data_IF_048953745273
#
_entry.id   IF_048953745273
#
_cell.length_a   1.000
_cell.length_b   1.000
_cell.length_c   1.000
_cell.angle_alpha   90.00
_cell.angle_beta   90.00
_cell.angle_gamma   90.00
#
_symmetry.space_group_name_H-M   'P 1'
#
loop_
_entity.id
_entity.type
_entity.pdbx_description
1 polymer ?
#
# COMPACT_ATOMS: atom_id res chain seq x y z
N UNK A 1 -6.31 17.86 5.40
CA UNK A 1 -6.69 17.79 4.38
C UNK A 1 -5.85 17.86 2.93
N UNK A 2 -6.48 16.84 2.24
CA UNK A 2 -5.33 16.46 0.95
C UNK A 2 -5.55 17.93 0.03
N UNK A 3 -4.68 17.86 -0.84
CA UNK A 3 -4.40 19.45 -1.35
C UNK A 3 -4.32 18.28 -3.23
N UNK A 4 -4.60 19.04 -4.16
CA UNK A 4 -4.24 18.44 -5.83
C UNK A 4 -2.85 18.42 -6.08
N UNK A 5 -2.44 17.23 -6.71
CA UNK A 5 -1.14 17.25 -6.59
C UNK A 5 -0.47 16.12 -5.00
N UNK A 6 -1.31 15.98 -4.24
CA UNK A 6 -1.24 15.09 -2.82
C UNK A 6 -1.07 13.73 -3.39
N UNK A 7 0.61 12.75 -3.55
CA UNK A 7 0.35 11.37 -3.22
C UNK A 7 -0.13 10.79 -2.10
N UNK A 8 -0.91 9.84 -2.52
CA UNK A 8 -1.50 8.82 -1.38
C UNK A 8 -1.50 7.66 -1.58
N UNK A 9 -1.74 7.04 -0.31
CA UNK A 9 -2.01 5.24 -0.06
C UNK A 9 -3.49 5.13 0.11
N UNK A 10 -3.79 4.22 -0.70
CA UNK A 10 -5.20 4.16 -1.20
C UNK A 10 -4.95 2.30 -0.54
N UNK A 11 -5.30 2.18 0.82
CA UNK A 11 -5.41 0.19 1.39
C UNK A 11 -5.96 -0.33 0.37
N UNK A 12 -5.20 -1.43 -0.28
CA UNK A 12 -5.89 -2.76 -1.03
C UNK A 12 -6.24 -2.18 -2.32
N UNK A 13 -5.78 -0.94 -2.54
CA UNK A 13 -5.50 -0.17 -4.35
C UNK A 13 -4.65 0.81 -4.41
N UNK A 14 -3.49 0.82 -3.80
CA UNK A 14 -1.92 1.16 -3.89
C UNK A 14 -1.65 2.85 -3.67
N UNK A 15 -0.54 3.38 -4.29
CA UNK A 15 -0.48 4.75 -4.36
C UNK A 15 -1.42 5.45 -5.47
N UNK A 16 -1.75 6.52 -4.91
CA UNK A 16 -2.31 7.48 -6.23
C UNK A 16 -1.93 9.08 -5.99
N UNK A 17 -2.08 10.02 -7.53
CA UNK A 17 -2.25 11.47 -6.77
C UNK A 17 -3.85 11.97 -6.93
N UNK A 18 -4.25 12.74 -6.40
CA UNK A 18 -4.80 13.41 -6.12
C UNK A 18 -4.98 14.51 -7.39
N UNK A 19 -5.94 14.49 -8.53
CA UNK A 19 -6.07 14.69 -9.31
C UNK A 19 -6.67 16.47 -9.60
N UNK A 20 -7.63 16.11 -8.83
CA UNK A 20 -8.69 17.50 -8.81
C UNK A 20 -9.65 17.32 -7.54
N UNK A 21 -10.16 17.99 -7.23
CA UNK A 21 -11.34 18.57 -6.61
C UNK A 21 -12.21 18.62 -7.31
N UNK A 22 -13.80 17.71 -7.20
CA UNK A 22 -14.60 18.39 -7.74
C UNK A 22 -16.37 18.29 -7.18
N UNK A 23 -17.15 19.03 -7.22
CA UNK A 23 -18.26 19.28 -6.53
C UNK A 23 -19.63 18.35 -8.04
N UNK A 24 -20.36 17.20 -6.71
CA UNK A 24 -21.03 16.64 -7.58
C UNK A 24 -22.39 16.53 -7.47
N UNK A 25 -23.32 16.89 -7.59
CA UNK A 25 -24.97 16.74 -7.40
C UNK A 25 -25.05 15.18 -7.32
N UNK A 26 -25.45 14.33 -6.84
CA UNK A 26 -25.90 12.91 -6.50
C UNK A 26 -27.45 12.95 -5.57
N UNK A 27 -28.55 12.73 -5.93
CA UNK A 27 -29.85 12.60 -5.74
C UNK A 27 -30.16 13.93 -5.21
N UNK A 28 -29.75 15.11 -5.49
CA UNK A 28 -30.35 16.63 -5.09
C UNK A 28 -29.24 17.08 -3.53
N UNK A 29 -27.87 16.27 -3.56
CA UNK A 29 -27.12 16.82 -2.73
C UNK A 29 -25.54 16.81 -3.38
N UNK A 30 -25.46 18.77 -3.07
CA UNK A 30 -23.69 18.65 -3.63
C UNK A 30 -23.13 17.98 -2.83
N UNK A 31 -21.92 17.64 -3.30
CA UNK A 31 -21.02 17.10 -2.55
C UNK A 31 -19.39 17.35 -3.21
N UNK A 32 -18.71 17.61 -2.34
CA UNK A 32 -17.06 17.52 -3.09
C UNK A 32 -16.26 15.86 -2.75
N UNK A 33 -15.77 15.73 -4.08
CA UNK A 33 -15.22 14.74 -4.24
C UNK A 33 -13.46 15.19 -4.53
N UNK A 34 -12.63 13.90 -3.91
CA UNK A 34 -11.52 14.08 -4.10
C UNK A 34 -11.29 12.82 -5.71
N UNK A 35 -10.96 13.54 -6.59
CA UNK A 35 -10.61 12.59 -7.97
C UNK A 35 -9.31 12.28 -7.81
N UNK A 36 -8.61 10.69 -7.63
CA UNK A 36 -7.35 10.06 -7.66
C UNK A 36 -7.06 9.83 -8.70
N UNK A 37 -6.08 9.97 -9.35
CA UNK A 37 -5.39 8.89 -10.27
C UNK A 37 -4.87 7.71 -9.85
N UNK A 38 -5.10 6.55 -9.76
CA UNK A 38 -4.21 5.19 -9.40
C UNK A 38 -3.25 4.83 -9.97
N UNK A 39 -1.88 4.37 -9.07
CA UNK A 39 -0.83 4.47 -10.02
C UNK A 39 -0.92 2.84 -10.78
N UNK A 40 -1.20 2.05 -10.54
CA UNK A 40 -1.50 0.49 -10.42
C UNK A 40 -2.07 0.52 -11.83
N UNK A 41 -3.46 0.76 -11.30
CA UNK A 41 -4.87 0.20 -12.26
C UNK A 41 -4.90 2.21 -13.54
N UNK A 42 -4.35 2.69 -13.21
CA UNK A 42 -4.42 3.89 -14.42
C UNK A 42 -5.82 4.19 -14.29
N UNK A 43 -6.86 3.31 -12.89
CA UNK A 43 -7.85 4.17 -13.11
C UNK A 43 -8.63 5.87 -12.36
N UNK A 44 -9.55 6.29 -12.53
CA UNK A 44 -9.32 7.40 -11.37
C UNK A 44 -10.71 6.68 -10.48
N UNK A 45 -10.84 7.01 -9.22
CA UNK A 45 -11.33 6.82 -8.20
C UNK A 45 -11.98 8.15 -7.82
N UNK A 46 -12.97 8.11 -7.43
CA UNK A 46 -13.59 9.22 -6.67
C UNK A 46 -13.92 9.03 -4.82
N UNK A 47 -13.69 9.25 -4.27
CA UNK A 47 -14.83 9.67 -2.96
C UNK A 47 -14.71 11.06 -2.51
N UNK A 48 -15.83 11.08 -1.28
CA UNK A 48 -16.00 12.18 -1.16
C UNK A 48 -15.45 12.41 0.21
N UNK A 49 -14.92 14.00 -0.30
CA UNK A 49 -13.95 14.63 0.94
C UNK A 49 -14.13 14.02 2.31
N UNK A 50 -15.78 13.93 2.73
CA UNK A 50 -16.01 13.87 4.03
C UNK A 50 -15.65 12.42 3.88
N UNK A 51 -15.23 11.13 3.63
CA UNK A 51 -15.33 10.16 3.83
C UNK A 51 -13.77 9.59 3.56
N UNK A 52 -12.61 10.83 3.63
CA UNK A 52 -11.44 10.57 3.60
C UNK A 52 -10.59 10.37 4.91
N UNK A 53 -10.77 9.77 5.80
CA UNK A 53 -10.58 10.01 7.30
C UNK A 53 -11.35 8.12 7.07
N UNK A 54 -11.97 7.41 7.28
CA UNK A 54 -13.04 6.58 7.37
C UNK A 54 -12.13 5.50 6.22
N UNK A 55 -11.46 5.75 5.24
CA UNK A 55 -11.36 5.29 3.82
C UNK A 55 -9.71 4.58 4.15
N UNK A 56 -9.28 4.96 5.48
CA UNK A 56 -7.60 4.82 5.45
C UNK A 56 -6.72 5.23 4.74
N UNK A 57 -7.18 6.79 3.95
CA UNK A 57 -5.95 7.06 2.83
C UNK A 57 -5.22 7.81 3.98
N UNK A 58 -3.62 7.55 3.14
CA UNK A 58 -2.62 8.45 4.02
C UNK A 58 -1.63 8.93 3.02
N UNK A 59 -0.63 10.24 3.29
CA UNK A 59 0.25 10.30 2.33
C UNK A 59 0.96 9.28 1.88
N UNK A 60 1.70 9.44 1.25
CA UNK A 60 2.72 8.57 0.82
C UNK A 60 3.91 8.74 1.79
N UNK A 61 4.79 8.30 2.25
CA UNK A 61 5.98 8.60 3.38
C UNK A 61 7.23 9.32 2.78
N UNK A 62 8.26 9.85 3.75
CA UNK A 62 8.99 10.25 3.03
C UNK A 62 10.68 9.60 3.06
N UNK A 63 11.01 9.84 2.36
CA UNK A 63 12.88 9.19 2.67
C UNK A 63 13.38 8.46 3.42
N UNK A 64 12.98 9.51 5.13
CA UNK A 64 13.70 8.82 6.22
C UNK A 64 13.00 7.58 6.44
N UNK A 65 11.17 7.95 6.53
CA UNK A 65 10.21 6.69 6.83
C UNK A 65 10.49 5.85 6.11
N UNK A 66 11.69 5.84 4.71
CA UNK A 66 11.71 4.35 4.17
C UNK A 66 13.17 3.81 4.29
N UNK A 67 13.68 4.47 4.67
CA UNK A 67 15.27 4.38 5.19
C UNK A 67 15.19 3.04 6.38
N UNK A 68 13.97 3.71 7.62
CA UNK A 68 13.93 2.76 8.80
C UNK A 68 13.18 1.74 8.04
N UNK A 69 11.73 1.60 6.79
CA UNK A 69 11.47 0.27 6.79
C UNK A 69 11.96 -0.79 6.15
N UNK A 70 13.25 0.04 5.16
CA UNK A 70 14.46 -0.90 4.73
C UNK A 70 15.04 -1.59 5.81
N UNK A 71 15.48 -0.91 6.94
CA UNK A 71 15.66 -1.29 7.97
C UNK A 71 15.53 -2.54 8.32
N UNK A 72 14.09 -2.65 9.17
CA UNK A 72 13.20 -3.28 9.48
C UNK A 72 13.03 -4.74 8.72
N UNK A 73 12.63 -4.43 7.14
CA UNK A 73 12.48 -5.65 6.04
C UNK A 73 13.45 -6.39 5.88
N UNK A 74 15.29 -5.79 5.59
CA UNK A 74 15.81 -6.62 5.60
C UNK A 74 16.64 -7.45 6.96
N UNK A 75 16.63 -6.91 8.12
CA UNK A 75 17.20 -7.02 9.63
C UNK A 75 15.94 -7.41 10.57
N UNK A 76 14.65 -7.75 10.10
CA UNK A 76 13.74 -8.12 11.21
C UNK A 76 13.61 -9.01 11.17
N UNK A 77 12.92 -9.53 12.31
CA UNK A 77 12.93 -11.58 12.69
C UNK A 77 11.53 -11.66 12.63
N UNK A 78 11.17 -12.56 11.76
CA UNK A 78 9.96 -13.13 11.64
C UNK A 78 9.38 -14.09 12.87
N UNK A 79 7.99 -13.81 12.93
CA UNK A 79 7.34 -14.41 13.98
C UNK A 79 7.41 -15.66 13.63
N UNK A 80 7.09 -16.77 14.71
CA UNK A 80 6.78 -18.10 14.74
C UNK A 80 5.44 -18.76 13.67
N UNK A 81 5.98 -19.29 12.57
CA UNK A 81 5.00 -19.75 11.78
C UNK A 81 3.83 -20.08 11.72
N UNK A 82 2.77 -19.64 11.85
CA UNK A 82 1.41 -19.97 12.28
C UNK A 82 0.96 -21.29 10.94
N UNK A 83 -0.13 -21.96 11.43
CA UNK A 83 -0.67 -22.49 10.14
C UNK A 83 -1.16 -22.03 9.03
N UNK A 84 -1.49 -22.26 7.91
CA UNK A 84 -1.26 -21.22 6.69
C UNK A 84 -2.93 -20.65 6.39
N UNK A 85 -3.67 -20.72 6.84
CA UNK A 85 -5.21 -20.18 7.34
C UNK A 85 -4.87 -19.25 7.95
N UNK A 86 -4.38 -19.58 9.33
CA UNK A 86 -4.01 -18.62 10.10
C UNK A 86 -2.90 -17.00 9.67
N UNK A 87 -1.85 -18.06 9.16
CA UNK A 87 -1.20 -16.94 8.85
C UNK A 87 -1.77 -16.20 7.69
N UNK A 88 -2.69 -16.69 6.43
CA UNK A 88 -3.15 -16.07 5.55
C UNK A 88 -3.95 -15.26 5.99
N UNK A 89 -5.26 -14.94 7.01
CA UNK A 89 -5.77 -14.02 7.84
C UNK A 89 -4.82 -13.30 8.47
N UNK A 90 -3.98 -13.20 9.17
CA UNK A 90 -2.70 -12.20 9.36
C UNK A 90 -2.21 -11.77 8.97
N UNK A 91 -1.60 -11.87 7.54
CA UNK A 91 -0.85 -11.27 6.45
C UNK A 91 -2.03 -10.43 5.47
N UNK A 92 -2.94 -11.34 5.34
CA UNK A 92 -4.30 -10.34 4.85
C UNK A 92 -4.36 -9.30 5.31
N UNK A 93 -5.25 -9.24 6.81
CA UNK A 93 -4.98 -8.40 7.58
C UNK A 93 -4.15 -6.99 7.64
N UNK A 94 -2.76 -7.22 7.65
CA UNK A 94 -1.55 -6.48 7.91
C UNK A 94 -2.30 -5.59 6.31
N UNK A 95 -1.96 -6.25 5.16
CA UNK A 95 -2.37 -5.27 4.06
C UNK A 95 -3.34 -4.63 3.67
N UNK A 96 -4.56 -4.89 4.38
CA UNK A 96 -5.58 -4.00 4.84
C UNK A 96 -5.45 -2.86 5.70
N UNK A 97 -4.77 -2.96 6.14
CA UNK A 97 -4.16 -1.54 7.38
C UNK A 97 -3.54 -0.74 6.23
N UNK A 98 -2.76 -0.65 5.12
CA UNK A 98 -2.60 0.16 4.05
C UNK A 98 -1.13 0.38 4.65
N UNK A 99 -0.45 0.61 5.63
CA UNK A 99 0.54 0.31 6.36
C UNK A 99 1.86 -0.11 5.74
N UNK A 100 2.74 0.31 5.07
CA UNK A 100 3.94 0.68 4.75
C UNK A 100 4.83 -0.83 5.43
N UNK A 101 4.85 -0.23 7.03
CA UNK A 101 5.54 -1.37 7.67
C UNK A 101 4.69 -2.74 7.30
N UNK A 102 3.21 -2.50 7.97
CA UNK A 102 2.93 -3.90 7.96
C UNK A 102 3.07 -4.71 6.46
N UNK A 103 2.55 -4.33 5.38
CA UNK A 103 3.17 -4.27 4.13
C UNK A 103 4.40 -5.51 3.71
N UNK A 104 5.38 -4.18 4.55
CA UNK A 104 6.84 -4.79 4.36
C UNK A 104 7.15 -5.86 4.85
N UNK A 105 6.42 -6.28 6.31
CA UNK A 105 6.65 -7.40 7.01
C UNK A 105 5.87 -8.71 6.32
N UNK A 106 4.95 -8.22 5.66
CA UNK A 106 3.85 -9.61 4.59
C UNK A 106 5.07 -10.09 3.67
N UNK A 107 5.45 -9.15 3.04
CA UNK A 107 6.18 -9.40 1.65
C UNK A 107 7.74 -9.96 2.72
N UNK A 108 8.44 -9.44 3.27
CA UNK A 108 9.41 -10.21 4.23
C UNK A 108 9.27 -11.43 4.43
N UNK A 109 8.22 -12.18 5.10
CA UNK A 109 8.05 -13.18 5.38
C UNK A 109 7.66 -14.43 4.49
N UNK A 110 6.70 -13.85 3.34
CA UNK A 110 6.39 -14.63 2.68
C UNK A 110 7.91 -14.81 1.56
N UNK A 111 8.64 -14.04 1.21
CA UNK A 111 9.63 -14.01 0.35
C UNK A 111 10.57 -15.66 1.25
N UNK A 112 11.08 -14.98 2.62
CA UNK A 112 11.63 -16.07 3.38
C UNK A 112 10.72 -17.34 3.12
N UNK A 113 9.85 -17.20 3.37
CA UNK A 113 8.97 -18.63 3.30
C UNK A 113 9.16 -19.75 2.06
N UNK A 114 9.20 -18.55 0.83
CA UNK A 114 9.20 -19.03 -0.50
C UNK A 114 10.90 -19.69 -0.46
N UNK A 115 11.95 -19.27 -0.27
CA UNK A 115 12.80 -19.96 -0.34
C UNK A 115 13.02 -21.19 0.45
N UNK A 116 12.23 -21.22 1.28
CA UNK A 116 12.28 -23.06 2.20
C UNK A 116 11.27 -23.42 1.77
N UNK A 117 10.10 -23.50 0.87
CA UNK A 117 9.08 -24.16 0.50
C UNK A 117 8.21 -23.35 -0.09
N UNK A 118 7.70 -23.85 -2.07
CA UNK A 118 6.80 -23.52 -2.38
C UNK A 118 5.38 -23.03 -1.90
N UNK A 119 5.51 -21.33 -2.18
CA UNK A 119 3.67 -21.09 -1.58
C UNK A 119 2.55 -21.63 -2.46
N UNK A 120 1.61 -21.61 -1.35
CA UNK A 120 0.24 -21.72 -2.14
C UNK A 120 -0.42 -20.94 -2.89
N UNK A 121 -1.23 -20.89 -3.85
CA UNK A 121 -1.79 -20.02 -4.92
C UNK A 121 -2.35 -18.85 -4.01
N UNK A 122 -3.16 -18.86 -2.85
CA UNK A 122 -3.36 -17.49 -2.40
C UNK A 122 -2.46 -16.66 -1.68
N UNK A 123 -1.57 -17.53 -1.14
CA UNK A 123 0.05 -16.62 -0.55
C UNK A 123 0.97 -16.23 -1.94
N UNK A 124 0.72 -16.95 -2.74
CA UNK A 124 1.48 -16.33 -4.26
C UNK A 124 1.24 -15.13 -4.61
N UNK A 125 -0.45 -14.81 -4.87
CA UNK A 125 -1.13 -13.75 -4.93
C UNK A 125 -1.26 -12.50 -4.07
N UNK A 126 -0.97 -13.12 -2.95
CA UNK A 126 -0.94 -11.65 -1.61
C UNK A 126 0.52 -11.33 -1.61
N UNK A 127 1.58 -12.10 -2.05
CA UNK A 127 2.94 -11.76 -2.49
C UNK A 127 2.68 -10.97 -3.67
N UNK A 128 2.20 -10.78 -4.78
CA UNK A 128 2.39 -10.34 -5.85
C UNK A 128 1.39 -9.22 -5.56
N UNK A 129 0.33 -9.21 -5.37
CA UNK A 129 -0.61 -7.67 -4.76
C UNK A 129 0.38 -7.17 -3.68
N UNK A 130 0.92 -7.50 -2.48
CA UNK A 130 1.66 -6.49 -1.79
C UNK A 130 2.64 -5.55 -2.39
N UNK A 131 3.43 -6.62 -3.04
CA UNK A 131 4.68 -5.90 -3.93
C UNK A 131 4.23 -5.09 -4.94
N UNK A 132 3.21 -5.27 -5.69
CA UNK A 132 2.76 -4.27 -6.40
C UNK A 132 2.08 -2.79 -5.40
N UNK A 133 1.96 -3.12 -4.42
CA UNK A 133 1.03 -2.03 -3.72
C UNK A 133 2.04 -1.38 -2.90
N UNK A 134 3.29 -2.12 -2.27
CA UNK A 134 4.56 -1.36 -2.25
C UNK A 134 5.06 -0.40 -3.30
N UNK A 135 5.42 -1.23 -4.41
CA UNK A 135 6.23 -0.30 -5.26
C UNK A 135 5.41 0.77 -5.72
N UNK A 136 4.23 0.83 -5.97
CA UNK A 136 3.88 1.77 -6.70
C UNK A 136 3.66 3.45 -5.74
N UNK A 137 4.21 3.11 -4.33
CA UNK A 137 3.83 4.32 -3.49
C UNK A 137 5.38 4.10 -3.46
N UNK A 138 6.21 3.39 -3.43
CA UNK A 138 7.97 4.02 -3.61
C UNK A 138 8.50 4.28 -4.42
N UNK A 139 7.36 4.56 -5.64
CA UNK A 139 7.67 5.29 -7.05
C UNK A 139 7.36 6.47 -6.76
N UNK A 140 6.52 7.06 -5.73
CA UNK A 140 5.82 8.34 -5.81
C UNK A 140 6.63 9.09 -4.64
N UNK A 141 7.51 8.42 -3.71
CA UNK A 141 9.01 9.04 -2.80
C UNK A 141 9.54 9.73 -3.58
N UNK A 142 9.90 11.46 -3.02
CA UNK A 142 10.62 11.90 -3.33
C UNK A 142 12.63 11.74 -3.05
N UNK A 143 13.36 11.85 -4.21
CA UNK A 143 14.61 11.07 -3.95
C UNK A 143 14.82 9.80 -4.01
N UNK A 144 13.75 9.26 -4.12
CA UNK A 144 14.28 7.60 -3.83
C UNK A 144 14.57 7.13 -5.18
N UNK A 145 15.62 5.89 -5.04
CA UNK A 145 17.08 5.10 -5.90
C UNK A 145 16.01 4.14 -6.53
N UNK A 146 16.69 3.55 -7.50
CA UNK A 146 16.55 2.35 -7.96
C UNK A 146 17.09 1.13 -6.91
N UNK A 147 18.15 1.48 -6.71
CA UNK A 147 18.66 0.68 -4.72
C UNK A 147 17.70 1.01 -3.99
N UNK A 148 17.13 1.63 -3.50
CA UNK A 148 16.15 1.51 -2.62
C UNK A 148 14.80 0.48 -3.23
N UNK A 149 14.85 0.77 -4.22
CA UNK A 149 13.47 -0.04 -4.58
C UNK A 149 13.63 -1.55 -4.90
N UNK A 150 14.75 -1.97 -4.88
CA UNK A 150 15.38 -3.14 -5.27
C UNK A 150 15.63 -3.68 -3.88
N UNK A 151 15.54 -3.12 -2.67
CA UNK A 151 16.32 -3.59 -1.38
C UNK A 151 14.89 -4.10 -0.84
N UNK A 152 13.71 -4.43 -1.52
CA UNK A 152 12.59 -5.09 -1.27
C UNK A 152 12.41 -6.53 -2.11
N UNK A 153 13.29 -6.63 -2.80
CA UNK A 153 13.59 -7.59 -3.98
C UNK A 153 13.71 -9.08 -2.88
#
# INVERSE_FOLDING_TARGET
MFQIGDNIVYPMHGAGIIEAIEEKELSGKKQLYYVIKMSISNMQVMIPTGKILSSNIRPVIDILALTHIIQIFQHGESDELLPWKQRHKVNTDKIKTGEIQKGAEVIRDLIRMKKEKALNTSEKKLLDDAYKFLVSELELIKGITEKQIKSFC
#
